data_IF_911552214012
#
_entry.id   IF_911552214012
#
_cell.length_a   1.000
_cell.length_b   1.000
_cell.length_c   1.000
_cell.angle_alpha   90.00
_cell.angle_beta   90.00
_cell.angle_gamma   90.00
#
_symmetry.space_group_name_H-M   'P 1'
#
loop_
_entity.id
_entity.type
_entity.pdbx_description
1 polymer ?
#
# COMPACT_ATOMS: atom_id res chain seq x y z
N UNK A 1 -2.72 17.57 -28.74
CA UNK A 1 -1.84 16.66 -27.79
C UNK A 1 -2.83 15.72 -26.73
N UNK A 2 -2.60 14.68 -26.46
CA UNK A 2 -3.06 13.42 -25.84
C UNK A 2 -3.28 14.24 -24.05
N UNK A 3 -3.18 15.44 -23.54
CA UNK A 3 -3.35 15.51 -22.32
C UNK A 3 -2.36 14.68 -21.37
N UNK A 4 -1.07 13.97 -21.86
CA UNK A 4 -0.50 13.61 -20.92
C UNK A 4 0.76 14.33 -20.06
N UNK A 5 1.46 14.28 -18.73
CA UNK A 5 2.20 14.93 -18.32
C UNK A 5 3.32 14.15 -17.91
N UNK A 6 4.46 14.25 -18.38
CA UNK A 6 5.64 13.67 -17.57
C UNK A 6 6.46 13.90 -16.26
N UNK A 7 6.38 13.37 -15.76
CA UNK A 7 6.92 13.27 -13.84
C UNK A 7 7.99 12.67 -14.37
N UNK A 8 9.16 13.43 -13.77
CA UNK A 8 10.83 12.67 -13.47
C UNK A 8 10.73 13.12 -12.17
N UNK A 9 11.91 12.12 -11.75
CA UNK A 9 12.21 12.14 -9.93
C UNK A 9 13.32 13.41 -9.97
N UNK A 10 13.60 13.70 -8.95
CA UNK A 10 14.85 14.82 -8.67
C UNK A 10 15.81 13.61 -7.93
N UNK A 11 15.42 12.89 -7.05
CA UNK A 11 16.14 11.69 -6.36
C UNK A 11 15.75 10.35 -6.30
N UNK A 12 17.00 9.92 -6.10
CA UNK A 12 16.45 8.10 -6.55
C UNK A 12 17.15 7.11 -5.10
N UNK A 13 16.40 6.70 -4.49
CA UNK A 13 16.65 5.28 -3.61
C UNK A 13 17.60 4.54 -4.39
N UNK A 14 17.74 3.72 -4.99
CA UNK A 14 18.59 2.88 -6.19
C UNK A 14 18.00 1.74 -5.50
N UNK A 15 17.00 1.73 -4.53
CA UNK A 15 15.89 0.45 -4.11
C UNK A 15 15.65 -0.65 -5.35
N UNK A 16 15.84 -0.58 -6.33
CA UNK A 16 15.73 -1.48 -6.89
C UNK A 16 16.85 -2.65 -7.69
N UNK A 17 18.16 -1.84 -7.07
CA UNK A 17 18.96 -2.25 -7.33
C UNK A 17 19.74 -3.49 -6.07
N UNK A 18 19.14 -3.10 -4.98
CA UNK A 18 19.67 -3.91 -3.81
C UNK A 18 20.35 -4.99 -3.75
N UNK A 19 20.09 -5.80 -4.50
CA UNK A 19 20.74 -7.42 -4.66
C UNK A 19 22.45 -7.04 -4.94
N UNK A 20 22.65 -6.36 -5.60
CA UNK A 20 24.07 -5.81 -6.27
C UNK A 20 24.19 -4.54 -5.08
N UNK A 21 23.64 -3.57 -4.56
CA UNK A 21 24.24 -2.73 -4.24
C UNK A 21 24.17 -3.05 -2.30
N UNK A 22 23.55 -3.52 -1.57
CA UNK A 22 23.63 -3.84 -0.98
C UNK A 22 22.15 -3.10 0.14
N UNK A 23 21.52 -3.66 1.27
CA UNK A 23 20.60 -3.06 2.02
C UNK A 23 21.26 -1.24 2.53
N UNK A 24 22.79 -1.71 3.05
CA UNK A 24 23.10 -0.05 3.66
C UNK A 24 23.30 1.06 2.84
N UNK A 25 23.90 0.72 1.16
CA UNK A 25 23.54 1.45 0.62
C UNK A 25 22.82 2.37 0.15
N UNK A 26 21.75 2.01 0.18
CA UNK A 26 20.11 2.08 -0.88
C UNK A 26 19.68 2.83 0.85
N UNK A 27 19.78 2.72 1.84
CA UNK A 27 19.86 2.89 3.19
C UNK A 27 20.07 4.72 3.51
N UNK A 28 21.55 4.58 3.25
CA UNK A 28 22.32 5.80 2.61
C UNK A 28 21.90 6.72 1.61
N UNK A 29 21.21 6.51 0.93
CA UNK A 29 20.69 7.09 -0.33
C UNK A 29 19.24 7.68 0.19
N UNK A 30 18.29 6.88 1.35
CA UNK A 30 17.43 7.86 2.39
C UNK A 30 17.76 8.46 3.03
N UNK A 31 19.12 8.62 3.48
CA UNK A 31 19.65 9.51 4.68
C UNK A 31 20.06 10.59 3.94
N UNK A 32 20.75 10.96 2.46
CA UNK A 32 20.65 11.72 2.05
C UNK A 32 20.04 12.63 1.72
N UNK A 33 18.67 11.82 1.21
CA UNK A 33 17.60 12.40 0.90
C UNK A 33 16.94 13.07 2.34
N UNK A 34 16.93 12.62 3.63
CA UNK A 34 16.10 13.46 4.73
C UNK A 34 17.65 14.11 4.91
N UNK A 35 18.94 14.20 4.54
CA UNK A 35 19.43 15.35 4.83
C UNK A 35 19.22 16.49 4.65
N UNK A 36 18.56 16.43 3.16
CA UNK A 36 17.85 17.83 2.54
C UNK A 36 16.51 18.47 3.06
N UNK A 37 15.96 17.81 4.25
CA UNK A 37 15.01 18.27 4.45
C UNK A 37 15.40 19.56 5.17
N UNK A 38 14.31 20.61 5.03
CA UNK A 38 14.42 22.14 5.39
C UNK A 38 14.95 23.05 4.11
N UNK A 39 15.87 22.33 3.06
CA UNK A 39 16.33 22.68 2.23
C UNK A 39 15.80 22.63 0.72
N UNK A 40 15.33 21.50 0.89
CA UNK A 40 14.67 20.80 -0.82
C UNK A 40 13.30 19.95 -0.57
N UNK A 41 12.72 20.18 -1.13
CA UNK A 41 11.36 19.55 -1.25
C UNK A 41 11.33 18.52 -2.71
N UNK A 42 12.15 16.96 -2.76
CA UNK A 42 12.27 16.26 -3.90
C UNK A 42 11.04 15.53 -4.31
N UNK A 43 11.24 15.11 -5.63
CA UNK A 43 10.48 14.43 -5.87
C UNK A 43 11.07 12.66 -6.12
N UNK A 44 10.52 11.67 -5.13
CA UNK A 44 11.59 10.58 -4.67
C UNK A 44 11.25 9.29 -5.28
N UNK A 45 12.24 8.89 -6.17
CA UNK A 45 12.01 7.50 -6.97
C UNK A 45 11.81 6.39 -6.09
N UNK A 46 11.11 5.64 -6.28
CA UNK A 46 10.82 4.15 -4.80
C UNK A 46 10.52 3.15 -5.95
N UNK A 47 10.45 2.03 -5.34
CA UNK A 47 10.05 0.79 -6.57
C UNK A 47 8.93 0.08 -5.93
N UNK A 48 7.85 -0.25 -6.20
CA UNK A 48 7.31 -1.63 -5.76
C UNK A 48 7.20 -2.92 -6.52
N UNK A 49 8.50 -3.24 -6.80
CA UNK A 49 8.88 -4.08 -7.79
C UNK A 49 8.63 -5.76 -7.11
N UNK A 50 9.30 -5.73 -5.69
CA UNK A 50 9.07 -6.84 -5.05
C UNK A 50 9.06 -6.84 -3.41
N UNK A 51 8.67 -8.02 -2.55
CA UNK A 51 8.89 -7.36 -1.09
C UNK A 51 9.97 -6.62 -0.60
N UNK A 52 11.10 -6.75 -1.37
CA UNK A 52 12.39 -6.67 -0.55
C UNK A 52 12.06 -4.86 -0.29
N UNK A 53 11.90 -4.37 -2.16
CA UNK A 53 11.85 -3.08 -2.38
C UNK A 53 10.66 -2.70 -1.41
N UNK A 54 9.46 -2.37 -1.35
CA UNK A 54 8.41 -2.66 -0.14
C UNK A 54 8.88 -2.36 1.32
N UNK A 55 9.35 -3.43 1.63
CA UNK A 55 10.05 -3.87 2.97
C UNK A 55 10.83 -2.03 2.98
N UNK A 56 11.84 -2.08 2.54
CA UNK A 56 12.78 -1.24 2.29
C UNK A 56 12.01 0.34 1.98
N UNK A 57 10.97 0.15 1.78
CA UNK A 57 10.41 1.93 1.76
C UNK A 57 9.63 1.28 3.36
N UNK A 58 8.95 0.69 3.42
CA UNK A 58 8.15 0.78 5.32
C UNK A 58 8.64 0.75 6.07
N UNK A 59 10.36 0.56 6.00
CA UNK A 59 10.94 0.74 6.54
C UNK A 59 11.56 1.79 7.35
N UNK A 60 11.38 2.68 5.95
CA UNK A 60 12.50 4.11 6.07
C UNK A 60 11.32 5.62 5.63
N UNK A 61 10.03 4.91 5.32
CA UNK A 61 9.35 5.97 5.30
C UNK A 61 8.86 6.50 6.66
N UNK A 62 9.23 6.18 8.01
CA UNK A 62 8.38 6.96 8.95
C UNK A 62 9.73 8.17 9.33
N UNK A 63 11.15 7.83 8.68
CA UNK A 63 12.12 8.62 8.85
C UNK A 63 11.89 9.60 7.92
N UNK A 64 11.28 9.47 6.88
CA UNK A 64 11.34 10.41 6.31
C UNK A 64 10.37 11.16 6.38
N UNK A 65 8.93 10.78 7.06
CA UNK A 65 7.67 11.66 7.36
C UNK A 65 8.49 12.68 8.97
N UNK A 66 9.08 11.90 9.45
CA UNK A 66 9.28 13.28 10.38
C UNK A 66 10.50 13.74 10.20
N UNK A 67 11.27 14.01 8.92
CA UNK A 67 12.26 14.84 8.35
C UNK A 67 11.61 15.85 7.87
N UNK A 68 10.77 15.60 7.05
CA UNK A 68 9.89 16.64 6.09
C UNK A 68 8.63 17.04 6.42
N UNK A 69 7.92 18.24 6.35
CA UNK A 69 7.01 18.70 6.89
C UNK A 69 6.01 18.38 6.42
N UNK A 70 5.76 17.69 5.08
CA UNK A 70 4.44 17.17 4.34
C UNK A 70 5.14 15.91 3.43
N UNK A 71 4.43 15.15 3.53
CA UNK A 71 4.33 13.63 2.46
C UNK A 71 2.97 13.66 1.62
N UNK A 72 3.05 14.33 0.25
CA UNK A 72 2.35 14.59 -0.49
C UNK A 72 2.35 14.12 -1.81
N UNK A 73 0.74 13.40 -2.45
CA UNK A 73 1.03 13.37 -3.44
C UNK A 73 1.80 14.16 -4.55
N UNK A 74 2.25 13.87 -5.90
CA UNK A 74 2.57 15.04 -7.16
C UNK A 74 1.84 15.24 -7.38
N UNK A 75 0.48 15.38 -7.40
CA UNK A 75 -0.90 16.02 -7.70
C UNK A 75 -1.42 16.78 -7.19
N UNK A 76 -1.18 16.68 -5.38
CA UNK A 76 -1.32 17.96 -4.47
C UNK A 76 -0.39 18.70 -4.28
N UNK A 77 1.08 18.18 -4.66
CA UNK A 77 2.46 18.54 -5.12
C UNK A 77 2.33 20.19 -5.72
N UNK A 78 1.86 19.80 -6.93
CA UNK A 78 1.46 20.56 -8.12
C UNK A 78 0.00 20.71 -8.29
N UNK A 79 -0.79 21.03 -7.44
CA UNK A 79 -2.39 21.38 -7.41
C UNK A 79 -2.63 21.61 -8.75
N UNK A 80 -2.41 19.84 -9.18
CA UNK A 80 -3.67 19.48 -10.22
C UNK A 80 -4.46 18.60 -9.64
N UNK A 81 -5.81 19.26 -9.72
CA UNK A 81 -7.21 18.91 -9.06
C UNK A 81 -7.75 17.27 -10.25
N UNK A 82 -7.22 17.62 -11.23
CA UNK A 82 -7.88 16.69 -12.27
C UNK A 82 -6.62 16.22 -13.29
N UNK A 83 -6.07 15.29 -12.70
CA UNK A 83 -5.15 14.77 -13.11
C UNK A 83 -4.94 13.55 -14.78
N UNK A 84 -6.21 13.12 -14.21
CA UNK A 84 -7.14 12.09 -15.67
C UNK A 84 -8.24 12.78 -16.15
N UNK A 85 -8.68 12.34 -17.20
CA UNK A 85 -9.52 12.19 -18.30
C UNK A 85 -11.23 12.29 -17.83
N UNK A 86 -11.33 11.42 -16.53
CA UNK A 86 -12.34 10.97 -15.79
C UNK A 86 -12.75 12.08 -14.62
N UNK A 87 -14.09 12.12 -14.81
CA UNK A 87 -14.36 13.19 -14.12
C UNK A 87 -14.54 12.76 -11.82
N UNK A 88 -13.11 12.51 -11.63
CA UNK A 88 -13.04 12.33 -10.14
C UNK A 88 -11.97 13.85 -9.67
N UNK A 89 -12.18 14.53 -9.11
CA UNK A 89 -11.72 15.19 -8.18
C UNK A 89 -10.31 15.33 -7.07
N UNK A 90 -9.32 15.54 -7.69
CA UNK A 90 -8.21 15.53 -6.57
C UNK A 90 -8.03 16.80 -5.55
N UNK A 91 -8.04 16.52 -4.06
CA UNK A 91 -7.43 17.51 -3.25
C UNK A 91 -5.89 18.64 -3.83
N UNK A 92 -6.10 19.19 -3.60
CA UNK A 92 -4.99 20.68 -3.49
C UNK A 92 -3.88 19.98 -2.67
N UNK A 93 -2.74 21.16 -2.76
CA UNK A 93 -2.36 20.94 -1.50
C UNK A 93 -2.42 21.40 -0.31
N UNK A 94 -3.24 22.65 -0.04
CA UNK A 94 -3.84 22.80 1.06
C UNK A 94 -5.05 22.18 1.77
N UNK A 95 -5.73 21.63 1.17
CA UNK A 95 -6.71 20.92 1.54
C UNK A 95 -6.09 19.34 1.79
N UNK A 96 -5.20 18.75 1.48
CA UNK A 96 -4.29 17.34 1.29
C UNK A 96 -3.59 18.11 3.09
N UNK A 97 -2.94 18.96 3.10
CA UNK A 97 -1.97 19.13 4.13
C UNK A 97 -2.74 19.11 5.54
N UNK A 98 -3.81 20.11 5.21
CA UNK A 98 -5.13 20.27 6.65
C UNK A 98 -5.94 19.11 7.30
N UNK A 99 -5.97 18.01 6.62
CA UNK A 99 -6.03 16.53 6.67
C UNK A 99 -7.44 16.89 5.98
N UNK A 100 -8.18 17.47 5.20
CA UNK A 100 -9.45 17.75 4.35
C UNK A 100 -8.98 17.23 3.10
N UNK A 101 -8.09 16.05 2.97
CA UNK A 101 -8.10 15.35 1.83
C UNK A 101 -9.50 14.70 0.83
N UNK A 102 -10.56 14.91 0.28
CA UNK A 102 -11.51 14.70 -0.40
C UNK A 102 -11.33 14.70 -1.85
N UNK A 103 -11.70 13.32 -2.20
CA UNK A 103 -11.68 12.49 -3.27
C UNK A 103 -13.01 13.01 -3.91
N UNK A 104 -13.73 13.50 -4.82
CA UNK A 104 -14.83 13.27 -5.40
C UNK A 104 -14.98 12.38 -6.79
N UNK A 105 -16.33 11.92 -6.90
CA UNK A 105 -16.52 11.29 -8.53
C UNK A 105 -15.80 9.77 -8.42
N UNK A 106 -15.34 9.29 -6.97
CA UNK A 106 -14.98 8.15 -6.84
C UNK A 106 -16.13 6.87 -6.84
N UNK A 107 -16.39 6.47 -7.41
CA UNK A 107 -17.68 5.21 -7.41
C UNK A 107 -17.30 4.97 -5.69
N UNK A 108 -19.13 4.59 -5.17
CA UNK A 108 -19.20 3.91 -4.33
C UNK A 108 -19.14 2.78 -4.15
N UNK A 109 -18.89 2.00 -2.84
CA UNK A 109 -19.30 0.31 -2.92
C UNK A 109 -20.36 -0.36 -3.52
N UNK A 110 -21.58 0.62 -3.19
CA UNK A 110 -22.67 0.22 -3.70
C UNK A 110 -23.14 -0.20 -5.68
N UNK A 111 -21.79 0.82 -5.91
CA UNK A 111 -22.02 1.17 -7.23
C UNK A 111 -20.82 -0.37 -8.13
N UNK A 112 -20.36 -0.64 -7.12
CA UNK A 112 -19.52 -2.06 -7.68
C UNK A 112 -19.81 -3.04 -7.32
N UNK A 113 -20.29 -3.76 -8.97
CA UNK A 113 -20.90 -4.70 -9.21
C UNK A 113 -20.03 -6.43 -8.52
N UNK A 114 -20.03 -6.83 -7.57
CA UNK A 114 -19.15 -8.12 -7.81
C UNK A 114 -20.45 -8.96 -7.80
N UNK A 115 -19.51 -10.24 -8.81
CA UNK A 115 -20.28 -11.57 -8.60
C UNK A 115 -20.02 -12.31 -7.87
N UNK A 116 -21.12 -12.46 -6.83
CA UNK A 116 -21.07 -13.61 -5.62
C UNK A 116 -20.99 -14.72 -6.51
N UNK A 117 -21.25 -15.15 -7.57
CA UNK A 117 -20.90 -16.53 -8.16
C UNK A 117 -19.61 -16.72 -8.84
N UNK A 118 -18.65 -15.43 -8.91
CA UNK A 118 -17.21 -16.08 -9.68
C UNK A 118 -16.48 -16.75 -9.07
N UNK A 119 -16.57 -18.00 -9.93
CA UNK A 119 -15.88 -19.50 -10.05
C UNK A 119 -14.39 -19.35 -10.54
N UNK A 120 -13.59 -19.04 -9.01
CA UNK A 120 -11.82 -18.71 -9.26
C UNK A 120 -11.35 -20.15 -9.83
N UNK A 121 -11.33 -20.42 -11.15
CA UNK A 121 -10.02 -21.41 -11.15
C UNK A 121 -8.95 -21.31 -11.30
N UNK A 122 -8.31 -21.96 -10.52
CA UNK A 122 -6.64 -21.64 -10.46
C UNK A 122 -6.21 -22.61 -11.70
N UNK A 123 -6.16 -21.66 -12.70
CA UNK A 123 -5.20 -22.49 -13.67
C UNK A 123 -3.86 -22.90 -12.84
N UNK A 124 -3.44 -24.07 -13.15
CA UNK A 124 -2.01 -24.54 -12.65
C UNK A 124 -1.05 -24.07 -13.88
N UNK A 125 -0.82 -22.59 -14.47
CA UNK A 125 0.22 -22.24 -15.59
C UNK A 125 0.97 -20.94 -14.67
N UNK A 126 2.08 -21.29 -14.49
CA UNK A 126 2.93 -20.58 -13.36
C UNK A 126 3.27 -19.11 -13.67
N UNK A 127 2.58 -18.56 -12.38
CA UNK A 127 3.29 -17.40 -11.54
C UNK A 127 2.44 -17.75 -10.01
N UNK A 128 3.25 -17.42 -9.31
CA UNK A 128 3.25 -17.42 -7.98
C UNK A 128 1.89 -18.94 -7.27
N UNK A 129 2.65 -19.73 -6.45
CA UNK A 129 2.22 -20.80 -5.89
C UNK A 129 1.94 -20.00 -4.35
N UNK A 130 1.09 -20.04 -3.46
CA UNK A 130 0.96 -19.47 -2.32
C UNK A 130 0.81 -20.40 -1.53
N UNK A 131 1.69 -21.36 -0.94
CA UNK A 131 1.70 -23.01 -0.56
C UNK A 131 2.87 -23.20 0.47
N UNK A 132 3.57 -22.88 1.25
CA UNK A 132 4.25 -23.56 2.43
C UNK A 132 4.20 -22.77 3.62
N UNK A 133 3.64 -22.60 4.23
CA UNK A 133 3.21 -22.85 5.73
C UNK A 133 3.56 -23.94 6.42
N UNK A 134 4.86 -24.36 6.28
CA UNK A 134 5.23 -25.69 6.80
C UNK A 134 6.11 -25.41 7.98
N UNK A 135 4.84 -25.47 9.17
CA UNK A 135 5.28 -25.47 10.50
C UNK A 135 5.93 -26.56 11.00
N UNK A 136 7.11 -27.01 10.96
CA UNK A 136 8.01 -28.17 11.57
C UNK A 136 7.85 -28.79 12.67
N UNK A 137 6.95 -29.14 12.98
CA UNK A 137 6.60 -30.35 14.77
C UNK A 137 7.06 -31.44 13.87
N UNK A 138 8.03 -31.98 14.69
CA UNK A 138 8.51 -33.52 14.12
C UNK A 138 7.63 -34.48 15.55
N UNK A 139 6.98 -35.31 15.57
CA UNK A 139 6.66 -36.18 16.23
C UNK A 139 5.86 -37.77 15.60
N UNK A 140 6.48 -38.64 15.76
CA UNK A 140 6.39 -40.22 14.83
C UNK A 140 4.78 -40.52 15.85
N UNK A 141 4.37 -41.73 14.49
CA UNK A 141 3.51 -42.98 15.25
C UNK A 141 2.67 -42.79 16.34
N UNK A 142 1.24 -42.72 15.68
CA UNK A 142 0.02 -43.61 16.65
C UNK A 142 -1.00 -43.57 16.42
N UNK A 143 -1.83 -45.20 16.07
CA UNK A 143 -3.14 -45.04 15.93
C UNK A 143 -3.63 -44.68 17.17
N UNK A 144 -5.36 -44.42 16.91
CA UNK A 144 -6.36 -45.22 17.17
C UNK A 144 -7.34 -44.03 17.88
N UNK A 145 -9.06 -44.50 17.05
CA UNK A 145 -10.12 -44.31 17.81
C UNK A 145 -10.70 -43.04 17.69
N UNK A 146 -11.92 -42.52 17.88
CA UNK A 146 -12.95 -43.01 17.25
C UNK A 146 -13.89 -41.81 17.48
N UNK A 147 -15.12 -42.49 16.80
CA UNK A 147 -16.67 -41.86 16.50
C UNK A 147 -17.19 -40.46 16.54
N UNK A 148 -18.55 -40.42 16.45
CA UNK A 148 -19.48 -40.04 16.81
C UNK A 148 -19.32 -37.79 16.84
N UNK A 149 -20.20 -36.74 16.29
CA UNK A 149 -21.49 -37.10 15.84
C UNK A 149 -21.80 -36.68 16.53
N UNK A 150 -22.29 -34.71 16.38
CA UNK A 150 -23.75 -34.24 16.59
C UNK A 150 -23.61 -32.55 16.85
N UNK A 151 -24.47 -32.19 15.77
CA UNK A 151 -25.36 -30.61 15.73
C UNK A 151 -25.30 -29.75 16.07
N UNK A 152 -25.45 -28.50 15.93
CA UNK A 152 -26.10 -27.50 16.14
C UNK A 152 -26.35 -27.30 17.46
N UNK A 153 -26.08 -25.62 17.86
CA UNK A 153 -27.44 -24.65 18.09
C UNK A 153 -27.32 -23.10 18.33
N UNK A 154 -28.05 -22.47 18.25
CA UNK A 154 -27.51 -20.54 18.08
C UNK A 154 -27.34 -19.78 18.98
N UNK A 155 -27.44 -18.37 18.59
CA UNK A 155 -27.67 -17.07 19.23
C UNK A 155 -27.02 -17.18 20.59
N UNK A 156 -26.48 -15.99 21.19
CA UNK A 156 -26.21 -14.84 22.12
C UNK A 156 -26.06 -13.64 21.15
N UNK A 157 -27.51 -12.79 21.25
CA UNK A 157 -26.88 -11.26 20.63
C UNK A 157 -26.37 -10.38 22.21
N UNK A 158 -25.84 -9.32 21.81
CA UNK A 158 -25.78 -8.34 22.79
C UNK A 158 -24.15 -7.72 22.87
N UNK A 159 -23.77 -6.42 22.97
CA UNK A 159 -24.16 -5.31 23.30
C UNK A 159 -23.72 -4.64 21.82
N UNK A 160 -24.77 -3.44 21.07
CA UNK A 160 -24.40 -1.94 20.92
C UNK A 160 -23.89 -1.01 21.76
N UNK A 161 -22.45 -1.67 21.83
CA UNK A 161 -21.37 -0.09 21.77
C UNK A 161 -20.04 -0.34 21.50
N UNK A 162 -19.61 -0.42 20.14
CA UNK A 162 -18.19 -0.35 19.82
C UNK A 162 -18.45 0.25 18.64
N UNK A 163 -18.65 1.26 17.96
CA UNK A 163 -18.55 2.26 16.84
C UNK A 163 -16.43 2.57 16.96
N UNK A 164 -16.63 1.52 16.64
CA UNK A 164 -14.54 1.54 16.20
C UNK A 164 -15.00 1.77 14.28
N UNK A 165 -14.63 2.96 13.90
CA UNK A 165 -14.52 3.26 12.31
C UNK A 165 -13.69 2.37 12.01
N UNK A 166 -14.00 1.26 11.28
CA UNK A 166 -12.65 0.61 10.49
C UNK A 166 -12.32 1.31 9.13
N UNK A 167 -11.81 2.71 8.82
CA UNK A 167 -11.50 2.76 7.39
C UNK A 167 -10.43 1.49 6.77
N UNK A 168 -10.82 1.21 5.94
CA UNK A 168 -10.70 0.26 4.78
C UNK A 168 -10.07 0.75 4.20
N UNK A 169 -8.78 1.39 4.13
CA UNK A 169 -7.86 2.30 2.91
C UNK A 169 -7.47 1.45 2.20
N UNK A 170 -8.09 1.09 0.91
CA UNK A 170 -7.69 0.37 -0.55
C UNK A 170 -6.42 0.85 -0.78
N UNK A 171 -5.45 0.91 -0.41
CA UNK A 171 -4.08 0.58 -1.37
C UNK A 171 -4.30 0.73 -2.49
N UNK A 172 -4.08 1.77 -3.79
CA UNK A 172 -3.17 1.79 -4.84
C UNK A 172 -2.16 2.03 -5.01
N UNK A 173 -1.27 1.60 -4.53
CA UNK A 173 0.25 2.61 -4.14
C UNK A 173 0.86 2.12 -5.71
N UNK A 174 0.97 3.67 -5.94
CA UNK A 174 2.26 4.04 -7.15
C UNK A 174 2.76 5.01 -6.60
N UNK A 175 3.59 4.31 -5.54
CA UNK A 175 4.73 5.28 -4.54
C UNK A 175 5.49 6.27 -5.54
N UNK A 176 5.41 7.39 -5.98
CA UNK A 176 5.66 8.74 -6.22
C UNK A 176 5.32 9.65 -4.94
N UNK A 177 6.28 9.58 -4.11
CA UNK A 177 6.25 10.37 -3.09
C UNK A 177 6.61 11.50 -2.91
N UNK A 178 6.25 12.75 -3.11
CA UNK A 178 6.80 14.00 -2.97
C UNK A 178 6.83 14.36 -1.76
N UNK A 179 7.52 15.32 -0.82
CA UNK A 179 7.97 15.29 0.29
C UNK A 179 8.14 16.80 0.42
N UNK A 180 7.26 18.20 0.79
CA UNK A 180 7.32 19.11 0.78
C UNK A 180 7.87 19.42 2.30
#
# INVERSE_FOLDING_TARGET
>A
GLGLRTIVWQEDTDDWNVAQVGVDKVKQNYQNIINKAGSESPIVLTHEINNQTMQMFVEMEPQVSQAYKHLVPVSACQNITKPYVEDITYPNYNDFVSGKANYQGLPTVDSIKTNPNAQYEVKKAGFANPSSSSSSSSSSSGSSSSNSNSKSSAVGMLSKDMLATSLISTMVVVATMMVL
#
